data_IF_415056275086
#
_entry.id   IF_415056275086
#
_cell.length_a   1.000
_cell.length_b   1.000
_cell.length_c   1.000
_cell.angle_alpha   90.00
_cell.angle_beta   90.00
_cell.angle_gamma   90.00
#
_symmetry.space_group_name_H-M   'P 1'
#
loop_
_entity.id
_entity.type
_entity.pdbx_description
1 polymer ?
#
# COMPACT_ATOMS: atom_id res chain seq x y z
N UNK A 1 14.80 5.43 3.55
CA UNK A 1 13.46 5.12 4.04
C UNK A 1 12.84 5.72 3.53
N UNK A 2 11.67 5.41 3.27
CA UNK A 2 10.15 5.97 2.38
C UNK A 2 9.09 4.93 2.98
N UNK A 3 8.18 5.23 4.04
CA UNK A 3 6.92 5.06 3.95
C UNK A 3 6.09 5.70 2.50
N UNK A 4 5.74 4.66 2.22
CA UNK A 4 4.18 4.72 0.62
C UNK A 4 3.53 4.18 1.22
N UNK A 5 2.44 4.97 1.13
CA UNK A 5 0.78 4.46 0.98
C UNK A 5 0.50 3.88 -0.31
N UNK A 6 0.13 2.57 -0.49
CA UNK A 6 -0.68 2.33 -2.05
C UNK A 6 -2.12 1.63 -1.25
N UNK A 7 -3.21 2.67 -2.27
CA UNK A 7 -4.43 2.11 -1.98
C UNK A 7 -4.49 0.98 -2.92
N UNK A 8 -5.43 -0.36 -2.24
CA UNK A 8 -5.67 -1.32 -2.65
C UNK A 8 -7.64 -1.18 -2.57
N UNK A 9 -8.16 -0.84 -4.19
CA UNK A 9 -9.25 -0.92 -3.92
C UNK A 9 -9.67 -1.65 -4.34
N UNK A 10 -11.43 -2.12 -3.69
CA UNK A 10 -12.13 -3.12 -3.75
C UNK A 10 -13.66 -2.49 -4.19
N UNK A 11 -14.17 -3.02 -5.03
CA UNK A 11 -15.58 -2.45 -5.77
C UNK A 11 -16.47 -3.01 -5.41
N UNK A 12 -16.26 -4.17 -4.33
CA UNK A 12 -17.63 -5.00 -3.99
C UNK A 12 -17.07 -5.14 -2.31
N UNK A 13 -18.52 -4.82 -2.12
CA UNK A 13 -18.85 -4.61 -0.62
C UNK A 13 -17.58 -5.62 0.19
N UNK A 14 -18.07 -6.70 0.08
CA UNK A 14 -18.34 -8.22 0.67
C UNK A 14 -16.88 -8.86 0.79
N UNK A 15 -15.95 -8.62 0.07
CA UNK A 15 -14.51 -8.79 0.23
C UNK A 15 -13.65 -9.27 1.50
N UNK A 16 -13.54 -10.00 2.09
CA UNK A 16 -12.38 -10.37 3.00
C UNK A 16 -11.64 -9.97 2.62
N UNK A 17 -10.75 -9.24 3.76
CA UNK A 17 -9.29 -8.78 3.90
C UNK A 17 -8.70 -9.98 4.51
N UNK A 18 -7.40 -10.90 3.89
CA UNK A 18 -6.93 -12.01 4.41
C UNK A 18 -5.98 -11.15 5.36
N UNK A 19 -6.24 -12.25 6.53
CA UNK A 19 -5.56 -11.34 7.82
C UNK A 19 -4.42 -11.10 8.15
N UNK A 20 -3.62 -11.94 7.12
CA UNK A 20 -1.91 -12.17 6.50
C UNK A 20 -1.61 -11.60 5.53
N UNK A 21 -2.07 -10.70 5.13
CA UNK A 21 -1.82 -9.56 3.40
C UNK A 21 -0.25 -9.47 3.72
N UNK A 22 -0.18 -8.80 4.87
CA UNK A 22 1.04 -7.87 5.55
C UNK A 22 2.24 -9.25 4.91
N UNK A 23 1.76 -10.60 5.59
CA UNK A 23 3.04 -11.28 5.33
C UNK A 23 3.13 -11.91 4.03
N UNK A 24 2.04 -12.12 3.62
CA UNK A 24 1.47 -12.02 1.90
C UNK A 24 2.46 -11.22 0.75
N UNK A 25 1.99 -9.93 1.45
CA UNK A 25 3.23 -9.01 0.85
C UNK A 25 4.55 -8.86 0.76
N UNK A 26 4.86 -8.75 2.06
CA UNK A 26 6.41 -9.23 2.32
C UNK A 26 7.02 -10.35 1.69
N UNK A 27 6.51 -11.35 1.44
CA UNK A 27 6.57 -12.71 0.72
C UNK A 27 6.62 -12.39 -0.87
N UNK A 28 6.13 -11.44 -0.83
CA UNK A 28 6.04 -11.17 -3.07
C UNK A 28 7.17 -10.16 -2.73
N UNK A 29 8.00 -9.37 -2.27
CA UNK A 29 8.63 -8.36 -2.10
C UNK A 29 9.94 -9.13 -2.69
N UNK A 30 11.09 -8.68 -3.92
CA UNK A 30 12.09 -9.35 -4.67
C UNK A 30 13.46 -8.57 -3.20
N UNK A 31 14.15 -8.73 -3.03
CA UNK A 31 15.46 -8.63 -2.41
C UNK A 31 15.76 -7.15 -2.71
N UNK A 32 15.48 -7.01 -4.14
CA UNK A 32 15.84 -5.61 -4.89
C UNK A 32 14.92 -4.58 -4.89
N UNK A 33 13.50 -5.35 -4.29
CA UNK A 33 12.59 -3.81 -3.66
C UNK A 33 12.87 -3.23 -2.58
N UNK A 34 13.58 -3.27 -1.78
CA UNK A 34 14.36 -2.72 -0.46
C UNK A 34 13.36 -2.74 0.64
N UNK A 35 12.24 -3.40 0.44
CA UNK A 35 11.24 -3.73 1.49
C UNK A 35 11.34 -4.04 2.96
N UNK A 36 11.34 -3.24 3.79
CA UNK A 36 11.78 -3.52 4.95
C UNK A 36 10.46 -3.72 6.08
N UNK A 37 9.31 -3.55 6.12
CA UNK A 37 8.28 -3.67 6.57
C UNK A 37 6.68 -3.28 5.62
N UNK A 38 5.69 -3.94 6.23
CA UNK A 38 4.42 -3.58 5.33
C UNK A 38 3.54 -3.88 6.49
N UNK A 39 2.52 -3.02 6.14
CA UNK A 39 1.32 -2.25 7.36
C UNK A 39 0.13 -2.45 6.49
N UNK A 40 -1.29 -2.92 7.23
CA UNK A 40 -2.36 -3.00 6.42
C UNK A 40 -2.98 -2.23 7.33
N UNK A 41 -3.90 -1.19 6.72
CA UNK A 41 -4.88 -0.15 6.93
C UNK A 41 -6.41 -0.52 6.56
N UNK A 42 -7.34 -1.35 6.92
CA UNK A 42 -8.57 -1.65 6.18
C UNK A 42 -9.23 -0.34 6.52
N UNK A 43 -9.83 -0.12 5.45
CA UNK A 43 -11.03 1.14 5.06
C UNK A 43 -12.22 0.73 5.02
N UNK A 44 -13.27 0.34 5.78
CA UNK A 44 -14.36 -0.33 5.85
C UNK A 44 -15.24 0.45 4.48
N UNK A 45 -15.65 0.03 3.46
CA UNK A 45 -16.49 0.09 2.06
C UNK A 45 -15.47 0.69 1.10
N UNK A 46 -14.11 0.99 1.44
CA UNK A 46 -13.84 1.20 0.53
C UNK A 46 -12.12 0.68 -0.13
N UNK A 47 -12.08 -0.21 0.67
CA UNK A 47 -10.47 -0.96 0.61
C UNK A 47 -9.84 -1.07 1.55
N UNK A 48 -8.50 -1.41 1.39
CA UNK A 48 -7.15 -1.06 2.33
C UNK A 48 -6.45 0.09 1.40
N UNK A 49 -5.75 0.70 2.65
CA UNK A 49 -3.87 1.52 2.48
C UNK A 49 -3.35 0.16 3.04
N UNK A 50 -2.04 0.02 2.26
CA UNK A 50 -0.86 -0.67 1.99
C UNK A 50 -0.06 0.56 2.72
N UNK A 51 0.67 0.37 3.76
CA UNK A 51 1.70 0.57 4.46
C UNK A 51 3.52 0.40 3.73
N UNK A 52 4.06 0.64 2.57
CA UNK A 52 5.11 -0.44 2.87
C UNK A 52 6.48 0.73 3.20
N UNK A 53 7.29 0.44 3.60
CA UNK A 53 8.53 1.04 4.26
C UNK A 53 9.42 0.55 3.53
N UNK A 54 10.17 0.99 2.80
CA UNK A 54 11.31 0.34 1.92
C UNK A 54 12.26 1.41 1.94
N UNK A 55 13.81 1.00 1.51
CA UNK A 55 14.79 1.91 0.80
C UNK A 55 14.95 1.96 -0.89
N UNK A 56 15.22 3.20 -0.77
CA UNK A 56 15.12 3.61 -2.20
C UNK A 56 16.10 4.75 -2.19
N UNK A 57 16.79 5.75 -3.29
CA UNK A 57 17.74 6.61 -3.54
C UNK A 57 16.63 7.45 -3.96
N UNK A 58 15.60 7.37 -3.93
CA UNK A 58 14.65 8.51 -4.04
C UNK A 58 12.95 8.22 -4.29
N UNK A 59 12.48 9.28 -4.05
CA UNK A 59 10.95 9.46 -3.98
C UNK A 59 10.47 8.44 -4.48
N UNK A 60 10.23 8.74 -5.80
CA UNK A 60 9.82 8.09 -7.29
C UNK A 60 10.10 6.83 -7.11
N UNK A 61 11.06 5.90 -6.96
CA UNK A 61 11.56 5.09 -7.14
C UNK A 61 10.96 3.87 -6.15
N UNK A 62 10.65 4.60 -4.90
CA UNK A 62 9.89 4.11 -3.67
C UNK A 62 8.50 4.08 -3.88
N UNK A 63 8.00 4.96 -4.45
CA UNK A 63 6.78 4.82 -4.72
C UNK A 63 5.80 4.21 -6.15
N UNK A 64 7.31 3.60 -6.86
CA UNK A 64 6.71 2.82 -8.35
C UNK A 64 6.99 1.42 -8.00
N UNK A 65 7.75 1.26 -7.06
CA UNK A 65 8.26 0.01 -6.46
C UNK A 65 6.73 -0.25 -5.49
N UNK A 66 7.05 -0.09 -4.17
CA UNK A 66 5.37 0.14 -3.79
C UNK A 66 4.11 -0.19 -4.75
N UNK A 67 4.14 0.56 -5.61
CA UNK A 67 3.11 0.22 -6.59
C UNK A 67 2.94 -1.17 -7.45
N UNK A 68 4.23 -1.42 -7.53
CA UNK A 68 4.33 -2.90 -8.47
C UNK A 68 4.83 -3.85 -7.47
N UNK A 69 4.92 -3.51 -6.22
CA UNK A 69 5.02 -4.94 -5.25
C UNK A 69 3.25 -5.36 -5.27
N UNK A 70 2.51 -4.10 -4.95
CA UNK A 70 1.09 -4.05 -4.52
C UNK A 70 0.14 -4.60 -6.06
N UNK A 71 0.51 -4.28 -7.08
CA UNK A 71 0.50 -5.31 -8.16
C UNK A 71 -0.07 -6.56 -8.55
N UNK A 72 1.81 -7.19 -8.06
CA UNK A 72 2.08 -8.22 -8.05
C UNK A 72 0.91 -9.10 -6.81
N UNK A 73 0.81 -8.77 -5.95
CA UNK A 73 -0.04 -9.22 -4.84
C UNK A 73 -1.43 -9.42 -5.26
N UNK A 74 -1.82 -8.52 -6.12
CA UNK A 74 -3.14 -8.59 -6.18
C UNK A 74 -3.60 -9.73 -7.68
N UNK A 75 -2.32 -9.50 -8.36
CA UNK A 75 -2.19 -10.62 -9.58
C UNK A 75 -2.29 -12.06 -9.08
N UNK A 76 -1.57 -12.23 -7.91
CA UNK A 76 -0.93 -13.64 -7.46
C UNK A 76 -1.92 -14.10 -6.01
N UNK A 77 -2.37 -13.13 -5.12
CA UNK A 77 -2.96 -13.31 -4.04
C UNK A 77 -4.23 -13.59 -4.84
N UNK A 78 -4.78 -15.23 -4.36
CA UNK A 78 -6.09 -15.27 -5.25
C UNK A 78 -7.52 -15.19 -4.27
N UNK A 79 -7.50 -14.94 -3.07
CA UNK A 79 -8.52 -13.93 -2.37
C UNK A 79 -8.31 -12.30 -2.88
N UNK A 80 -7.92 -11.64 -3.75
CA UNK A 80 -7.80 -10.40 -3.89
C UNK A 80 -8.45 -10.58 -5.87
N UNK A 81 -9.35 -11.08 -6.20
CA UNK A 81 -9.94 -10.85 -7.51
C UNK A 81 -11.20 -9.93 -7.75
N UNK A 82 -10.52 -8.79 -8.24
CA UNK A 82 -11.05 -7.69 -8.97
C UNK A 82 -10.44 -5.93 -7.99
N UNK A 83 -9.63 -6.47 -7.05
CA UNK A 83 -9.14 -5.54 -6.01
C UNK A 83 -8.12 -4.68 -7.69
N UNK A 84 -8.21 -3.00 -7.21
CA UNK A 84 -7.50 -2.69 -8.24
C UNK A 84 -6.27 -1.76 -7.23
N UNK A 85 -5.11 -1.37 -7.71
CA UNK A 85 -3.92 -0.73 -7.28
C UNK A 85 -4.58 0.78 -7.40
N UNK A 86 -5.00 1.73 -6.60
CA UNK A 86 -5.19 3.38 -6.56
C UNK A 86 -3.56 3.88 -6.47
N UNK A 87 -4.10 4.80 -6.13
CA UNK A 87 -2.46 5.84 -5.57
C UNK A 87 -1.67 5.15 -4.68
N UNK A 88 -0.27 5.08 -5.45
CA UNK A 88 1.06 4.90 -4.40
C UNK A 88 1.98 6.00 -3.84
N UNK A 89 1.74 7.08 -2.87
CA UNK A 89 2.43 7.91 -2.61
C UNK A 89 2.93 7.82 -1.76
N UNK A 90 4.36 8.93 -1.69
CA UNK A 90 4.80 8.89 -0.06
C UNK A 90 3.60 10.00 0.43
N UNK A 91 3.24 9.66 1.78
CA UNK A 91 2.18 11.18 2.11
C UNK A 91 2.96 12.27 2.62
N UNK A 92 3.22 13.24 2.11
CA UNK A 92 4.03 14.52 2.34
C UNK A 92 3.01 14.99 3.42
N UNK A 93 3.56 14.92 4.48
CA UNK A 93 3.41 15.88 6.02
C UNK A 93 3.60 17.13 5.41
N UNK A 94 2.36 18.15 5.09
CA UNK A 94 2.68 19.68 5.26
C UNK A 94 3.46 19.69 6.79
N UNK A 95 4.51 20.80 6.41
CA UNK A 95 5.42 21.61 7.21
C UNK A 95 4.00 21.95 8.46
N UNK A 96 3.97 21.34 9.44
CA UNK A 96 3.00 21.51 10.35
C UNK A 96 2.13 22.85 10.52
N UNK A 97 0.65 22.47 10.11
CA UNK A 97 -0.06 23.31 10.37
C UNK A 97 -1.20 23.75 9.47
N UNK A 98 -2.31 22.83 9.00
CA UNK A 98 -3.22 22.82 8.10
C UNK A 98 -4.32 21.86 8.50
N UNK A 99 -4.42 20.96 9.75
CA UNK A 99 -5.20 20.02 9.49
C UNK A 99 -6.34 20.19 10.43
N UNK A 100 -6.04 21.74 10.88
CA UNK A 100 -7.14 22.18 12.27
C UNK A 100 -8.05 23.29 12.02
N UNK A 101 -8.35 23.78 10.38
CA UNK A 101 -9.65 24.67 10.17
C UNK A 101 -10.78 24.54 8.97
N UNK A 102 -11.52 23.00 9.14
CA UNK A 102 -12.48 22.59 8.41
C UNK A 102 -13.27 21.94 8.96
N UNK A 103 -13.98 22.34 10.35
CA UNK A 103 -15.38 22.77 10.49
C UNK A 103 -16.09 23.47 11.71
#
# INVERSE_FOLDING_TARGET
MYLVHTELLNRKADSCIPQNLADLLHALAHPDDGVEHVVIHPHPGHGVTVGVYLLADHLRSAEETAARLCRRAVAEIGPLPGWQVGRSEVPLLAPYGLDGLID
#
